data_IF_545863933214
#
_entry.id   IF_545863933214
#
_cell.length_a   1.000
_cell.length_b   1.000
_cell.length_c   1.000
_cell.angle_alpha   90.00
_cell.angle_beta   90.00
_cell.angle_gamma   90.00
#
_symmetry.space_group_name_H-M   'P 1'
#
loop_
_entity.id
_entity.type
_entity.pdbx_description
1 polymer ?
#
# COMPACT_ATOMS: atom_id res chain seq x y z
N UNK A 1 36.49 -12.58 42.49
CA UNK A 1 35.52 -10.82 42.21
C UNK A 1 34.63 -11.28 40.92
N UNK A 2 33.38 -11.89 41.28
CA UNK A 2 32.82 -11.82 40.81
C UNK A 2 30.94 -11.16 40.91
N UNK A 3 30.50 -9.95 40.78
CA UNK A 3 28.96 -9.41 41.14
C UNK A 3 28.07 -10.31 40.52
N UNK A 4 27.01 -10.65 41.52
CA UNK A 4 25.93 -10.91 40.45
C UNK A 4 24.85 -10.35 40.00
N UNK A 5 24.58 -10.75 38.44
CA UNK A 5 23.13 -10.28 38.10
C UNK A 5 22.09 -10.15 38.80
N UNK A 6 21.70 -9.10 38.73
CA UNK A 6 19.74 -9.16 39.40
C UNK A 6 18.91 -9.01 38.17
N UNK A 7 18.24 -9.93 38.74
CA UNK A 7 16.82 -10.10 39.10
C UNK A 7 15.57 -10.31 37.74
N UNK A 8 15.38 -10.89 37.09
CA UNK A 8 14.09 -11.43 36.60
C UNK A 8 12.59 -11.03 37.57
N UNK A 9 11.72 -10.52 36.59
CA UNK A 9 10.65 -10.41 37.62
C UNK A 9 9.66 -11.03 36.82
N UNK A 10 9.07 -12.25 37.29
CA UNK A 10 7.71 -12.83 36.80
C UNK A 10 6.73 -12.35 37.78
N UNK A 11 5.04 -11.92 36.86
CA UNK A 11 4.41 -11.45 37.36
C UNK A 11 2.93 -12.66 36.97
N UNK A 12 2.91 -13.50 38.05
CA UNK A 12 2.19 -14.54 38.10
C UNK A 12 0.51 -13.60 38.68
N UNK A 13 -0.48 -13.03 37.84
CA UNK A 13 -1.83 -12.36 38.46
C UNK A 13 -3.10 -13.62 38.23
N UNK A 14 -3.63 -13.98 39.39
CA UNK A 14 -4.62 -15.18 40.10
C UNK A 14 -5.75 -13.67 39.84
N UNK A 15 -6.65 -13.92 38.81
CA UNK A 15 -7.98 -13.00 38.87
C UNK A 15 -9.09 -13.84 39.61
N UNK A 16 -10.17 -13.20 40.50
CA UNK A 16 -11.11 -13.79 41.36
C UNK A 16 -12.17 -12.81 41.19
N UNK A 17 -13.14 -13.38 41.10
CA UNK A 17 -14.77 -12.18 40.27
C UNK A 17 -15.32 -11.93 41.91
N UNK A 18 -16.02 -10.82 41.65
CA UNK A 18 -17.10 -10.54 42.05
C UNK A 18 -17.88 -8.49 42.17
N UNK A 19 -18.79 -8.22 41.62
CA UNK A 19 -19.48 -7.44 43.14
C UNK A 19 -19.91 -6.16 42.17
N UNK A 20 -21.43 -6.07 41.83
CA UNK A 20 -22.09 -4.95 41.52
C UNK A 20 -22.24 -3.86 42.54
N UNK A 21 -21.88 -2.53 42.31
CA UNK A 21 -22.58 -1.44 42.98
C UNK A 21 -22.50 0.09 42.35
N UNK A 22 -23.41 0.89 41.72
CA UNK A 22 -23.36 2.02 41.44
C UNK A 22 -23.01 2.97 41.87
N UNK A 23 -22.18 4.30 41.73
CA UNK A 23 -22.47 5.39 42.33
C UNK A 23 -22.35 6.69 41.91
N UNK A 24 -23.21 7.69 42.34
CA UNK A 24 -23.62 8.87 42.10
C UNK A 24 -22.46 9.66 41.92
N UNK A 25 -22.52 10.80 40.85
CA UNK A 25 -21.54 11.63 40.58
C UNK A 25 -21.26 12.97 41.12
N UNK A 26 -20.19 13.04 41.92
CA UNK A 26 -19.84 14.50 42.71
C UNK A 26 -18.51 15.38 41.61
N UNK A 27 -18.51 16.41 41.50
CA UNK A 27 -17.57 17.22 40.87
C UNK A 27 -16.58 17.62 41.94
N UNK A 28 -15.21 17.27 41.78
CA UNK A 28 -14.42 17.89 42.21
C UNK A 28 -13.54 18.36 41.69
N UNK A 29 -12.99 19.31 41.74
CA UNK A 29 -11.79 20.41 40.62
C UNK A 29 -10.42 19.97 41.92
N UNK A 30 -9.51 19.87 41.55
CA UNK A 30 -8.43 19.52 42.34
C UNK A 30 -7.12 18.98 41.39
N UNK A 31 -6.02 19.75 41.05
CA UNK A 31 -4.71 19.39 40.52
C UNK A 31 -3.85 18.59 41.20
N UNK A 32 -3.94 17.80 40.76
CA UNK A 32 -2.23 17.20 40.63
C UNK A 32 -1.95 16.39 39.50
N UNK A 33 -0.81 16.63 38.57
CA UNK A 33 -0.35 15.40 37.74
C UNK A 33 0.45 14.14 38.06
N UNK A 34 -0.17 13.44 38.72
CA UNK A 34 0.61 12.15 38.94
C UNK A 34 -0.48 10.92 38.44
N UNK A 35 0.00 10.65 37.28
CA UNK A 35 0.19 9.01 36.71
C UNK A 35 -1.65 7.87 37.28
N UNK A 36 -2.84 9.13 35.86
CA UNK A 36 -3.74 8.00 35.42
C UNK A 36 -3.41 6.87 34.70
N UNK A 37 -2.36 5.63 35.28
CA UNK A 37 -2.28 4.06 35.01
C UNK A 37 -3.93 3.60 35.28
N UNK A 38 -4.89 3.94 34.89
CA UNK A 38 -6.44 3.25 34.95
C UNK A 38 -7.16 4.04 34.23
N UNK A 39 -7.94 3.70 32.91
CA UNK A 39 -8.56 2.32 32.49
C UNK A 39 -8.59 1.90 31.34
N UNK A 40 -8.49 0.75 30.78
CA UNK A 40 -8.36 0.28 29.49
C UNK A 40 -9.95 -0.22 29.99
N UNK A 41 -10.89 0.80 29.51
CA UNK A 41 -12.10 0.37 29.51
C UNK A 41 -13.40 0.69 27.93
N UNK A 42 -13.51 0.14 26.85
CA UNK A 42 -14.26 0.16 26.25
C UNK A 42 -12.85 0.16 24.85
N UNK A 43 -12.46 -1.01 23.77
CA UNK A 43 -12.04 -1.04 22.85
C UNK A 43 -12.73 -0.51 21.69
N UNK A 44 -13.21 1.10 21.64
CA UNK A 44 -14.16 1.89 21.21
C UNK A 44 -12.68 1.09 19.67
N UNK A 45 -13.64 0.55 19.00
CA UNK A 45 -12.88 1.21 17.66
C UNK A 45 -12.77 2.33 16.95
N UNK A 46 -11.65 3.33 17.45
CA UNK A 46 -11.06 4.40 16.98
C UNK A 46 -10.43 4.36 15.88
N UNK A 47 -11.54 4.76 14.69
CA UNK A 47 -11.38 4.84 13.32
C UNK A 47 -10.17 5.66 13.06
N UNK A 48 -8.63 5.41 12.43
CA UNK A 48 -7.39 6.49 12.36
C UNK A 48 -7.69 7.19 11.13
N UNK A 49 -8.16 8.81 11.09
CA UNK A 49 -7.81 9.50 10.32
C UNK A 49 -6.30 10.06 9.47
N UNK A 50 -5.62 9.51 8.46
CA UNK A 50 -4.10 9.96 8.35
C UNK A 50 -4.26 10.55 6.93
N UNK A 51 -3.22 11.04 6.68
CA UNK A 51 -3.15 11.91 5.45
C UNK A 51 -2.31 10.70 4.63
N UNK A 52 -2.58 10.41 3.13
CA UNK A 52 -2.21 9.69 2.46
C UNK A 52 -0.35 10.08 2.71
N UNK A 53 0.63 8.50 2.58
CA UNK A 53 1.81 8.83 3.08
C UNK A 53 2.29 8.36 4.88
N UNK A 54 1.08 8.68 5.71
CA UNK A 54 1.24 8.62 6.61
C UNK A 54 1.20 6.76 6.89
N UNK A 55 1.85 6.38 8.22
CA UNK A 55 1.78 4.98 8.60
C UNK A 55 0.33 5.19 9.62
N UNK A 56 -0.89 4.16 9.23
CA UNK A 56 -1.83 3.16 10.19
C UNK A 56 -1.47 2.38 11.18
N UNK A 57 -1.56 1.47 12.18
CA UNK A 57 -1.46 0.60 12.90
C UNK A 57 -2.79 0.02 13.57
N UNK A 58 -2.71 -1.39 12.68
CA UNK A 58 -3.85 -2.30 13.29
C UNK A 58 -3.12 -2.80 14.69
N UNK A 59 -3.99 -3.28 15.62
CA UNK A 59 -3.78 -3.93 16.75
C UNK A 59 -4.64 -4.84 16.90
N UNK A 60 -4.36 -6.55 17.42
CA UNK A 60 -4.83 -7.81 17.34
C UNK A 60 -3.78 -8.27 18.91
N UNK A 61 -4.36 -8.15 19.50
CA UNK A 61 -3.99 -9.06 20.76
C UNK A 61 -2.49 -8.27 20.67
N UNK A 62 -1.53 -9.18 20.72
CA UNK A 62 -0.05 -9.13 20.22
C UNK A 62 0.54 -8.96 19.23
N UNK A 63 -0.08 -8.94 17.92
CA UNK A 63 0.23 -8.74 16.76
C UNK A 63 0.21 -7.16 16.71
N UNK A 64 1.01 -6.17 16.09
CA UNK A 64 0.96 -5.39 15.03
C UNK A 64 1.12 -5.14 13.71
N UNK A 65 0.18 -4.39 12.96
CA UNK A 65 0.67 -4.53 11.78
C UNK A 65 0.26 -2.97 11.17
N UNK A 66 1.42 -2.70 10.69
CA UNK A 66 1.36 -1.09 9.94
C UNK A 66 1.15 -0.97 8.46
N UNK A 67 0.31 -0.28 7.97
CA UNK A 67 -0.20 0.23 6.79
C UNK A 67 0.49 1.34 6.48
N UNK A 68 0.57 1.78 5.18
CA UNK A 68 1.09 3.20 4.49
C UNK A 68 -0.01 2.77 3.27
N UNK A 69 -0.03 4.31 2.68
CA UNK A 69 -1.11 4.21 1.49
C UNK A 69 -0.67 5.62 1.05
N UNK A 70 -0.04 5.64 -0.21
CA UNK A 70 0.28 6.79 -1.09
C UNK A 70 0.05 6.73 -2.22
N UNK A 71 0.22 7.77 -2.97
CA UNK A 71 -0.20 7.56 -4.58
C UNK A 71 -1.50 7.11 -5.02
N UNK A 72 -2.73 7.79 -4.38
CA UNK A 72 -4.16 7.66 -5.04
C UNK A 72 -4.11 8.31 -6.43
N UNK A 73 -4.05 7.69 -7.53
CA UNK A 73 -4.03 8.10 -8.88
C UNK A 73 -5.00 7.32 -10.19
N UNK A 74 -5.15 7.85 -10.70
CA UNK A 74 -5.45 7.15 -12.18
C UNK A 74 -4.43 6.51 -12.82
N UNK A 75 -4.25 4.90 -13.14
CA UNK A 75 -3.37 4.09 -13.39
C UNK A 75 -3.44 3.82 -15.01
N UNK A 76 -1.59 3.83 -15.42
CA UNK A 76 -1.93 3.61 -16.92
C UNK A 76 -1.89 1.96 -17.30
N UNK A 77 -1.72 1.62 -16.25
CA UNK A 77 -1.32 0.02 -16.03
C UNK A 77 -1.95 -0.85 -16.93
N UNK A 78 -1.69 -1.78 -17.45
CA UNK A 78 -2.40 -2.98 -18.00
C UNK A 78 -2.55 -4.59 -17.22
N UNK A 79 -3.99 -4.65 -17.18
CA UNK A 79 -3.72 -5.74 -15.80
C UNK A 79 -5.03 -6.98 -16.54
N UNK A 80 -4.86 -7.85 -16.00
CA UNK A 80 -6.19 -8.96 -16.68
C UNK A 80 -7.31 -8.69 -16.22
N UNK A 81 -7.85 -7.78 -16.39
CA UNK A 81 -8.87 -7.26 -15.68
C UNK A 81 -10.29 -6.18 -16.93
N UNK A 82 -11.20 -6.55 -17.13
CA UNK A 82 -11.91 -5.42 -17.99
C UNK A 82 -12.65 -4.34 -17.66
N UNK A 83 -11.78 -3.63 -17.24
CA UNK A 83 -12.08 -2.05 -16.32
C UNK A 83 -13.24 -1.50 -17.04
N UNK A 84 -14.40 -1.48 -16.06
CA UNK A 84 -15.84 -0.90 -16.12
C UNK A 84 -15.43 1.04 -16.85
N UNK A 85 -14.68 1.39 -15.55
CA UNK A 85 -14.42 2.64 -15.36
C UNK A 85 -13.25 3.37 -15.80
N UNK A 86 -12.55 4.30 -15.09
CA UNK A 86 -11.29 4.58 -14.73
C UNK A 86 -10.90 3.46 -14.09
N UNK A 87 -9.46 3.31 -14.56
CA UNK A 87 -8.63 2.32 -13.13
C UNK A 87 -7.57 3.48 -12.59
N UNK A 88 -7.72 2.92 -11.40
CA UNK A 88 -6.90 3.63 -10.19
C UNK A 88 -6.16 2.64 -9.36
N UNK A 89 -5.09 3.07 -9.36
CA UNK A 89 -4.04 2.60 -8.04
C UNK A 89 -3.87 3.33 -7.17
N UNK A 90 -3.44 2.96 -5.85
CA UNK A 90 -2.45 3.46 -4.78
C UNK A 90 -1.59 2.46 -4.66
N UNK A 91 -0.37 2.80 -4.27
CA UNK A 91 0.85 2.55 -3.55
C UNK A 91 0.61 2.28 -2.20
N UNK A 92 0.91 0.78 -1.68
CA UNK A 92 0.39 -0.21 -0.34
C UNK A 92 1.92 -0.66 0.48
N UNK A 93 2.47 -0.37 0.99
CA UNK A 93 3.21 -0.97 1.98
C UNK A 93 2.59 -1.26 3.49
N UNK A 94 2.79 -2.67 3.59
CA UNK A 94 2.18 -3.82 4.44
C UNK A 94 3.56 -3.66 5.61
N UNK A 95 3.52 -3.87 6.69
CA UNK A 95 4.77 -4.25 7.86
C UNK A 95 4.52 -4.84 8.82
N UNK A 96 5.46 -5.93 9.54
CA UNK A 96 4.69 -6.70 10.54
C UNK A 96 5.41 -5.84 11.34
N UNK A 97 4.77 -4.87 12.05
CA UNK A 97 5.56 -4.51 13.46
C UNK A 97 6.12 -5.67 14.28
N UNK A 98 4.86 -6.17 14.94
CA UNK A 98 4.70 -6.94 15.52
C UNK A 98 4.04 -8.15 15.96
N UNK A 99 4.56 -9.56 15.71
CA UNK A 99 4.41 -10.25 15.26
C UNK A 99 4.06 -10.91 14.08
N UNK A 100 4.04 -11.99 13.63
CA UNK A 100 3.82 -12.39 12.20
C UNK A 100 2.25 -12.05 11.24
N UNK A 101 2.40 -11.48 10.34
CA UNK A 101 1.16 -10.93 9.17
C UNK A 101 0.68 -11.39 7.66
N UNK A 102 -0.56 -11.14 7.89
CA UNK A 102 -0.62 -11.40 6.28
C UNK A 102 -1.58 -10.39 5.21
N UNK A 103 -0.75 -9.65 4.92
CA UNK A 103 -1.44 -8.63 3.79
C UNK A 103 -3.02 -9.04 3.42
N UNK A 104 -3.64 -8.35 3.93
CA UNK A 104 -5.25 -8.47 3.33
C UNK A 104 -5.47 -6.91 2.29
N UNK A 105 -4.93 -7.55 1.25
CA UNK A 105 -5.78 -6.41 0.45
C UNK A 105 -7.11 -6.63 -0.03
N UNK A 106 -7.96 -7.20 0.12
CA UNK A 106 -9.57 -7.29 -0.03
C UNK A 106 -10.21 -6.26 0.84
N UNK A 107 -9.50 -5.95 1.96
CA UNK A 107 -9.70 -4.48 2.94
C UNK A 107 -9.93 -3.42 2.40
N UNK A 108 -9.08 -3.11 1.37
CA UNK A 108 -9.30 -1.72 0.99
C UNK A 108 -9.86 -1.42 -0.01
N UNK A 109 -10.54 -0.50 -0.19
CA UNK A 109 -11.46 0.27 -0.76
C UNK A 109 -10.85 1.51 -0.93
N UNK A 110 -11.26 2.31 -1.99
CA UNK A 110 -11.25 3.85 -2.52
C UNK A 110 -12.82 4.16 -2.23
N UNK A 111 -12.79 5.38 -2.03
CA UNK A 111 -13.73 6.41 -1.81
C UNK A 111 -13.69 8.28 -2.28
N UNK A 112 -14.65 8.27 -2.50
CA UNK A 112 -14.89 9.73 -2.97
C UNK A 112 -15.65 10.80 -2.24
N UNK A 113 -15.46 11.61 -2.31
CA UNK A 113 -15.91 12.99 -1.96
C UNK A 113 -17.55 12.59 -1.34
N UNK A 114 -18.49 11.93 -2.01
CA UNK A 114 -19.58 12.27 -2.12
C UNK A 114 -20.19 10.68 -1.84
N UNK A 115 -18.97 9.84 -1.36
CA UNK A 115 -19.60 8.95 -0.17
C UNK A 115 -19.51 7.56 -1.23
N UNK A 116 -18.97 7.24 -2.79
CA UNK A 116 -19.19 6.41 -3.73
C UNK A 116 -17.75 5.39 -3.10
N UNK A 117 -17.64 4.20 -3.06
CA UNK A 117 -16.63 3.38 -2.44
C UNK A 117 -16.62 2.28 -3.49
N UNK A 118 -15.07 2.26 -4.32
CA UNK A 118 -15.25 0.80 -4.95
C UNK A 118 -13.70 0.14 -4.29
N UNK A 119 -14.11 -1.11 -4.58
CA UNK A 119 -13.67 -2.14 -4.01
C UNK A 119 -12.12 -2.47 -4.59
N UNK A 120 -11.20 -2.75 -3.61
CA UNK A 120 -10.06 -3.30 -4.31
C UNK A 120 -10.50 -4.13 -5.08
N UNK A 121 -9.48 -4.35 -6.78
CA UNK A 121 -9.65 -5.78 -7.50
C UNK A 121 -8.52 -6.28 -6.94
N UNK A 122 -8.61 -7.29 -5.71
CA UNK A 122 -7.72 -8.02 -5.29
C UNK A 122 -7.86 -9.30 -5.09
N UNK A 123 -8.46 -9.70 -6.05
CA UNK A 123 -8.96 -11.03 -6.93
C UNK A 123 -8.02 -11.05 -8.53
N UNK A 124 -7.33 -9.82 -8.77
CA UNK A 124 -6.62 -9.95 -10.20
C UNK A 124 -5.10 -9.74 -9.82
N UNK A 125 -4.65 -10.94 -9.92
CA UNK A 125 -3.17 -11.22 -9.37
C UNK A 125 -2.44 -10.12 -10.70
N UNK A 126 -1.77 -9.35 -10.07
CA UNK A 126 -0.48 -8.41 -10.80
C UNK A 126 0.60 -8.00 -10.48
N UNK A 127 1.94 -8.18 -11.28
CA UNK A 127 3.40 -8.55 -10.94
C UNK A 127 3.25 -7.29 -10.13
N UNK A 128 2.69 -6.22 -9.89
CA UNK A 128 3.20 -4.81 -9.29
C UNK A 128 2.17 -5.16 -7.60
N UNK A 129 1.26 -5.85 -7.65
CA UNK A 129 -0.05 -6.10 -6.99
C UNK A 129 1.34 -6.12 -5.18
N UNK A 130 0.56 -5.89 -4.17
CA UNK A 130 1.14 -6.32 -2.36
C UNK A 130 0.85 -7.47 -2.93
N UNK A 131 2.25 -8.37 -2.55
CA UNK A 131 2.81 -9.65 -1.97
C UNK A 131 1.72 -9.87 -0.85
N UNK A 132 0.65 -11.30 -1.21
CA UNK A 132 -0.15 -11.54 0.09
C UNK A 132 0.17 -12.77 1.18
N UNK A 133 2.21 -13.08 0.66
CA UNK A 133 2.51 -13.80 1.46
C UNK A 133 2.41 -13.14 2.76
N UNK A 134 2.56 -14.56 3.82
CA UNK A 134 2.80 -13.98 5.25
C UNK A 134 4.02 -13.10 5.72
N UNK A 135 3.96 -12.38 6.19
CA UNK A 135 5.40 -11.37 6.40
C UNK A 135 6.04 -12.00 7.88
N UNK A 136 7.14 -12.64 8.12
CA UNK A 136 7.17 -12.62 9.42
C UNK A 136 7.72 -11.31 10.54
N UNK A 137 7.70 -11.44 11.77
CA UNK A 137 7.83 -9.86 12.06
C UNK A 137 8.96 -8.80 11.65
N UNK A 138 9.18 -7.94 11.69
CA UNK A 138 10.15 -7.05 11.16
C UNK A 138 10.32 -6.54 9.91
N UNK A 139 9.57 -7.55 8.63
CA UNK A 139 9.53 -7.47 7.73
C UNK A 139 8.35 -6.95 6.60
N UNK A 140 8.44 -6.69 5.84
CA UNK A 140 7.53 -5.48 4.92
C UNK A 140 7.46 -5.88 3.42
N UNK A 141 6.13 -5.51 2.94
CA UNK A 141 5.60 -6.11 1.15
C UNK A 141 5.58 -4.45 1.21
N UNK A 142 5.66 -4.24 -0.55
CA UNK A 142 5.38 -2.99 -1.16
C UNK A 142 4.34 -3.65 -2.36
N UNK A 143 3.55 -2.51 -2.54
CA UNK A 143 2.63 -3.44 -4.01
C UNK A 143 1.71 -2.08 -4.46
N UNK A 144 1.18 -2.00 -5.49
CA UNK A 144 0.12 -1.22 -6.32
C UNK A 144 -1.75 -2.20 -5.49
N UNK A 145 -2.84 -1.42 -5.03
CA UNK A 145 -4.14 -1.58 -5.19
C UNK A 145 -4.41 -1.12 -5.97
N UNK A 146 -5.34 -1.66 -6.62
CA UNK A 146 -6.20 -1.18 -7.85
C UNK A 146 -7.46 -1.23 -7.89
N UNK A 147 -7.88 -0.23 -8.31
CA UNK A 147 -9.85 0.77 -8.05
C UNK A 147 -10.20 0.30 -9.49
N UNK A 148 -10.77 -0.27 -9.81
CA UNK A 148 -12.16 0.08 -10.99
C UNK A 148 -12.98 1.05 -10.67
N UNK A 149 -13.07 2.40 -10.78
CA UNK A 149 -13.72 3.44 -10.79
C UNK A 149 -14.64 4.15 -11.88
N UNK A 150 -15.93 3.51 -11.34
CA UNK A 150 -17.17 3.69 -12.23
C UNK A 150 -17.97 4.96 -11.89
N UNK A 151 -17.50 6.32 -11.11
CA UNK A 151 -18.13 7.08 -10.58
C UNK A 151 -17.44 8.49 -10.72
N UNK A 152 -17.50 9.00 -9.71
CA UNK A 152 -16.67 10.12 -8.80
C UNK A 152 -15.21 9.99 -9.10
N UNK A 153 -14.08 10.73 -8.72
CA UNK A 153 -12.83 10.32 -8.20
C UNK A 153 -12.96 10.58 -7.01
N UNK A 154 -11.66 8.58 -6.39
CA UNK A 154 -11.57 8.66 -5.25
C UNK A 154 -10.63 10.01 -4.55
N UNK A 155 -10.77 10.63 -3.71
CA UNK A 155 -9.71 11.13 -2.81
C UNK A 155 -9.43 10.51 -1.11
N UNK A 156 -9.95 9.17 -1.04
CA UNK A 156 -9.38 8.67 0.17
C UNK A 156 -9.06 7.22 -0.08
N UNK A 157 -8.21 6.41 1.01
CA UNK A 157 -8.34 4.95 0.81
C UNK A 157 -8.63 4.41 1.89
N UNK A 158 -9.63 3.82 1.90
CA UNK A 158 -10.13 3.13 3.48
C UNK A 158 -9.70 1.49 3.81
N UNK A 159 -9.03 1.10 4.66
CA UNK A 159 -8.97 -0.03 5.31
C UNK A 159 -10.05 -0.08 6.13
N UNK A 160 -11.20 -1.35 5.56
CA UNK A 160 -12.37 -1.49 6.38
C UNK A 160 -12.15 -2.77 6.07
N UNK A 161 -12.38 -3.81 7.41
CA UNK A 161 -12.29 -5.32 8.26
C UNK A 161 -13.98 -4.70 8.65
N UNK A 162 -15.00 -6.23 8.27
CA UNK A 162 -15.52 -6.96 9.02
C UNK A 162 -16.99 -5.87 9.04
N UNK A 163 -16.72 -5.23 7.80
CA UNK A 163 -18.15 -3.63 7.67
C UNK A 163 -17.12 -2.58 8.41
N UNK A 164 -16.27 -2.65 9.74
CA UNK A 164 -16.09 -1.39 10.54
C UNK A 164 -14.40 -0.61 9.51
N UNK A 165 -14.88 0.56 9.59
CA UNK A 165 -13.33 1.48 8.68
C UNK A 165 -12.22 1.17 10.21
N UNK A 166 -11.15 0.98 9.79
CA UNK A 166 -10.40 0.71 10.81
C UNK A 166 -9.17 2.35 10.24
N UNK A 167 -8.48 2.01 9.38
CA UNK A 167 -7.90 2.93 8.89
C UNK A 167 -8.48 3.75 7.52
N UNK A 168 -8.21 5.24 7.40
CA UNK A 168 -8.59 5.91 6.52
C UNK A 168 -7.75 6.89 6.14
N UNK A 169 -7.42 6.44 4.93
CA UNK A 169 -5.74 7.83 4.18
C UNK A 169 -6.35 8.65 3.34
N UNK A 170 -6.93 10.27 3.67
CA UNK A 170 -7.39 11.30 2.68
C UNK A 170 -6.34 11.77 1.82
N UNK A 171 -6.54 12.03 0.54
CA UNK A 171 -5.68 12.77 -0.16
C UNK A 171 -5.89 13.90 0.49
N UNK A 172 -4.71 15.27 0.74
CA UNK A 172 -5.04 16.55 0.95
C UNK A 172 -5.49 16.77 -0.48
N UNK A 173 -6.29 17.81 -0.24
CA UNK A 173 -6.86 18.61 -1.33
C UNK A 173 -5.50 19.15 -2.07
N UNK A 174 -5.15 19.20 -3.25
CA UNK A 174 -4.14 19.65 -4.34
C UNK A 174 -3.99 21.30 -4.13
N UNK A 175 -2.86 21.53 -3.69
CA UNK A 175 -2.84 23.06 -3.14
C UNK A 175 -3.18 23.95 -4.99
N UNK A 176 -4.00 24.27 -5.55
CA UNK A 176 -4.24 24.04 -6.76
C UNK A 176 -2.84 25.13 -6.92
N UNK A 177 -1.90 24.16 -7.90
CA UNK A 177 -0.63 24.94 -8.64
C UNK A 177 -1.16 26.20 -9.22
N UNK A 178 -1.28 27.06 -9.00
CA UNK A 178 -1.74 28.78 -9.76
C UNK A 178 -0.53 28.81 -10.72
N UNK A 179 -1.12 28.06 -11.48
CA UNK A 179 -0.20 28.27 -13.28
C UNK A 179 -0.53 29.49 -13.23
N UNK A 180 0.48 30.71 -12.82
CA UNK A 180 0.32 32.33 -13.50
C UNK A 180 0.68 31.87 -14.28
N UNK A 181 -1.14 31.68 -15.31
CA UNK A 181 -0.66 32.38 -16.42
C UNK A 181 -0.29 33.90 -16.54
N UNK A 182 0.91 34.29 -16.94
CA UNK A 182 1.87 35.38 -17.13
C UNK A 182 0.62 36.20 -18.53
N UNK A 183 -0.44 36.67 -17.79
CA UNK A 183 -1.17 37.44 -19.05
C UNK A 183 -0.49 38.95 -18.52
N UNK A 184 0.88 39.18 -19.80
CA UNK A 184 1.56 40.54 -19.95
C UNK A 184 0.00 41.37 -20.60
N UNK A 185 -0.07 42.46 -20.02
CA UNK A 185 -1.02 43.29 -20.23
C UNK A 185 0.21 44.30 -20.90
N UNK A 186 0.02 44.80 -22.20
CA UNK A 186 0.94 45.75 -22.67
C UNK A 186 0.43 47.41 -21.87
N UNK A 187 1.23 47.50 -20.72
CA UNK A 187 1.42 48.85 -19.92
C UNK A 187 1.85 49.32 -21.01
N UNK A 188 1.31 50.68 -21.80
CA UNK A 188 2.11 51.93 -22.86
C UNK A 188 2.00 52.97 -21.25
N UNK A 189 3.02 53.38 -21.12
CA UNK A 189 3.24 54.98 -20.63
C UNK A 189 3.39 55.44 -19.41
N UNK A 190 5.11 55.52 -19.12
CA UNK A 190 5.49 56.56 -17.99
C UNK A 190 7.08 56.59 -18.63
N UNK A 191 7.97 57.51 -19.21
CA UNK A 191 9.28 57.71 -19.00
C UNK A 191 9.74 58.23 -18.26
N UNK A 192 11.09 58.45 -17.61
CA UNK A 192 11.67 59.01 -16.39
C UNK A 192 13.13 58.95 -16.94
N UNK A 193 13.96 60.10 -17.25
CA UNK A 193 15.03 59.80 -18.25
C UNK A 193 16.23 59.52 -16.95
N UNK A 194 17.11 58.85 -17.68
CA UNK A 194 18.39 58.58 -17.28
C UNK A 194 19.42 59.11 -18.04
N UNK A 195 20.07 60.15 -17.16
CA UNK A 195 21.16 60.79 -18.24
C UNK A 195 22.15 59.81 -17.98
N UNK A 196 23.41 60.57 -19.23
CA UNK A 196 24.25 59.87 -20.36
C UNK A 196 25.54 59.37 -19.65
N UNK A 197 25.63 58.23 -20.50
CA UNK A 197 27.17 57.94 -20.82
C UNK A 197 28.23 57.53 -19.71
N UNK A 198 29.48 56.98 -20.12
CA UNK A 198 29.49 56.07 -21.41
C UNK A 198 29.77 54.82 -22.06
N UNK A 199 29.60 54.60 -22.60
CA UNK A 199 30.01 52.97 -23.60
C UNK A 199 32.13 53.20 -23.70
N UNK A 200 32.42 52.05 -23.60
CA UNK A 200 33.98 51.73 -24.90
C UNK A 200 33.13 50.33 -25.24
N UNK A 201 33.03 50.97 -26.44
CA UNK A 201 32.92 49.93 -27.81
C UNK A 201 34.37 49.61 -28.34
N UNK A 202 34.87 48.08 -28.21
CA UNK A 202 36.25 47.71 -28.71
C UNK A 202 36.31 45.98 -29.28
N UNK A 203 35.51 45.92 -29.97
CA UNK A 203 35.83 44.54 -30.22
C UNK A 203 36.89 44.51 -31.06
N UNK A 204 37.87 43.22 -30.98
CA UNK A 204 37.43 42.14 -32.38
C UNK A 204 38.11 40.74 -31.81
N UNK A 205 37.84 39.48 -31.87
CA UNK A 205 38.41 38.34 -32.01
C UNK A 205 37.44 37.03 -32.21
N UNK A 206 36.81 36.66 -33.64
CA UNK A 206 36.78 35.42 -33.74
C UNK A 206 38.55 34.87 -34.15
N UNK A 207 38.97 33.66 -33.78
CA UNK A 207 38.78 32.26 -34.57
C UNK A 207 38.41 31.10 -33.90
N UNK A 208 37.73 30.07 -34.69
CA UNK A 208 37.59 28.38 -34.07
C UNK A 208 38.55 27.60 -33.72
N UNK A 209 38.90 27.02 -33.04
CA UNK A 209 39.68 25.62 -32.74
C UNK A 209 38.69 24.74 -33.11
N UNK A 210 38.49 23.79 -33.50
CA UNK A 210 38.90 22.41 -33.63
C UNK A 210 39.67 22.03 -32.80
N UNK A 211 38.64 20.51 -32.87
CA UNK A 211 39.94 19.32 -32.17
C UNK A 211 39.18 18.74 -30.56
N UNK A 212 38.07 17.79 -30.88
CA UNK A 212 39.01 16.72 -29.85
C UNK A 212 37.92 15.36 -30.47
N UNK A 213 38.14 14.55 -31.02
CA UNK A 213 37.84 13.22 -31.44
C UNK A 213 36.81 12.41 -30.63
N UNK A 214 36.16 11.77 -31.37
CA UNK A 214 35.03 10.81 -31.46
C UNK A 214 36.52 9.47 -31.35
N UNK A 215 35.90 8.68 -30.35
CA UNK A 215 36.22 7.15 -30.79
C UNK A 215 35.73 6.38 -31.08
N UNK A 216 35.63 6.24 -32.76
CA UNK A 216 35.51 4.95 -33.48
C UNK A 216 36.00 3.83 -33.07
N UNK A 217 35.07 2.49 -32.03
CA UNK A 217 35.43 1.44 -32.91
C UNK A 217 36.42 0.56 -32.23
N UNK A 218 36.13 -1.11 -31.36
CA UNK A 218 36.87 -1.91 -31.80
C UNK A 218 35.30 -3.32 -30.79
N UNK A 219 34.85 -3.96 -31.61
CA UNK A 219 34.49 -4.95 -32.10
C UNK A 219 35.60 -5.85 -31.68
N UNK A 220 34.99 -7.01 -30.95
CA UNK A 220 35.57 -8.34 -30.71
C UNK A 220 36.44 -8.55 -29.24
N UNK A 221 35.79 -9.52 -28.85
CA UNK A 221 36.28 -10.90 -27.98
C UNK A 221 36.13 -11.02 -26.81
N UNK A 222 36.08 -12.93 -26.83
CA UNK A 222 35.09 -13.84 -27.36
C UNK A 222 34.36 -14.75 -26.25
N UNK A 223 33.66 -15.37 -27.26
CA UNK A 223 32.77 -16.36 -26.18
C UNK A 223 33.89 -17.67 -25.66
N UNK A 224 34.28 -18.11 -24.77
CA UNK A 224 34.57 -19.45 -24.30
C UNK A 224 33.94 -20.89 -24.73
N UNK A 225 34.21 -21.13 -25.82
CA UNK A 225 33.81 -22.25 -26.37
C UNK A 225 34.84 -23.60 -25.57
N UNK A 226 33.89 -24.77 -25.69
CA UNK A 226 34.87 -25.96 -25.41
C UNK A 226 35.11 -26.69 -23.95
N UNK A 227 33.68 -26.88 -23.25
CA UNK A 227 34.39 -28.38 -22.65
C UNK A 227 32.84 -29.11 -22.97
N UNK A 228 33.15 -30.39 -23.51
CA UNK A 228 32.83 -31.48 -23.46
C UNK A 228 31.85 -32.16 -22.97
N UNK A 229 30.89 -32.75 -23.26
CA UNK A 229 29.49 -33.37 -23.02
C UNK A 229 30.33 -34.46 -21.81
N UNK A 230 29.55 -34.26 -20.38
CA UNK A 230 29.45 -34.93 -19.63
C UNK A 230 28.24 -36.12 -19.89
N UNK A 231 28.81 -37.50 -19.45
CA UNK A 231 27.43 -38.07 -19.69
C UNK A 231 26.30 -38.44 -18.75
N UNK A 232 25.13 -37.43 -18.62
CA UNK A 232 24.14 -37.96 -17.71
C UNK A 232 23.47 -39.10 -17.17
N UNK A 233 24.54 -40.23 -16.64
CA UNK A 233 23.72 -41.35 -16.23
C UNK A 233 23.26 -41.19 -14.59
N UNK A 234 21.70 -41.10 -15.10
CA UNK A 234 21.13 -41.37 -14.04
C UNK A 234 20.47 -40.12 -12.14
N UNK A 235 19.45 -39.69 -12.40
CA UNK A 235 18.73 -39.66 -11.36
C UNK A 235 17.31 -39.67 -11.51
N UNK A 236 16.09 -39.74 -10.80
CA UNK A 236 14.90 -40.52 -11.72
C UNK A 236 14.19 -38.98 -11.68
N UNK A 237 13.62 -38.78 -12.89
CA UNK A 237 12.66 -37.80 -12.62
C UNK A 237 11.63 -37.97 -11.55
N UNK A 238 10.91 -37.06 -11.12
CA UNK A 238 9.43 -37.41 -10.20
C UNK A 238 8.38 -37.84 -11.06
N UNK A 239 7.75 -38.40 -10.88
CA UNK A 239 6.53 -39.41 -11.54
C UNK A 239 5.62 -38.14 -12.08
N UNK A 240 4.78 -38.41 -12.79
CA UNK A 240 3.70 -37.40 -13.32
C UNK A 240 2.78 -38.20 -12.44
N UNK A 241 2.17 -37.16 -12.03
CA UNK A 241 0.65 -37.76 -10.76
C UNK A 241 -0.29 -38.05 -12.29
N UNK A 242 -0.03 -39.55 -12.00
CA UNK A 242 -1.24 -40.29 -12.56
C UNK A 242 -2.52 -40.43 -11.88
N UNK A 243 -3.45 -39.79 -12.14
CA UNK A 243 -4.84 -39.94 -11.20
C UNK A 243 -5.21 -41.11 -10.46
N UNK A 244 -6.22 -40.77 -9.39
CA UNK A 244 -6.51 -41.99 -8.57
C UNK A 244 -7.55 -42.99 -9.22
N UNK A 245 -6.74 -44.42 -9.24
CA UNK A 245 -7.98 -44.93 -9.97
C UNK A 245 -8.90 -45.44 -8.87
N UNK A 246 -10.44 -45.27 -9.59
CA UNK A 246 -11.63 -45.07 -8.83
C UNK A 246 -11.78 -46.29 -8.52
N UNK A 247 -12.22 -46.94 -7.23
CA UNK A 247 -12.60 -48.14 -7.01
C UNK A 247 -13.88 -48.61 -7.83
N UNK A 248 -13.95 -49.95 -8.46
CA UNK A 248 -15.17 -50.34 -9.42
C UNK A 248 -16.31 -50.85 -8.23
N UNK A 249 -17.04 -50.09 -8.19
CA UNK A 249 -18.77 -50.46 -7.44
C UNK A 249 -19.51 -49.50 -6.97
N UNK A 250 -20.18 -49.16 -7.41
CA UNK A 250 -21.56 -48.62 -7.21
C UNK A 250 -22.26 -47.95 -8.30
N UNK A 251 -23.69 -47.95 -8.82
CA UNK A 251 -24.53 -47.30 -9.90
C UNK A 251 -24.87 -45.98 -9.36
N UNK A 252 -23.95 -44.98 -10.24
CA UNK A 252 -25.28 -43.89 -10.15
C UNK A 252 -26.06 -43.93 -10.26
N UNK A 253 -27.69 -43.38 -9.44
CA UNK A 253 -28.70 -43.10 -9.77
C UNK A 253 -28.75 -42.11 -10.47
N UNK A 254 -29.66 -42.35 -11.53
CA UNK A 254 -29.96 -41.70 -12.79
C UNK A 254 -30.53 -40.02 -12.00
N UNK A 255 -30.12 -38.75 -12.94
CA UNK A 255 -30.78 -37.86 -12.51
C UNK A 255 -32.28 -37.82 -12.68
N UNK A 256 -33.55 -37.80 -11.63
CA UNK A 256 -34.82 -38.14 -11.77
C UNK A 256 -35.12 -36.50 -12.23
N UNK A 257 -35.92 -36.54 -13.80
CA UNK A 257 -36.71 -35.11 -14.29
C UNK A 257 -37.40 -34.58 -13.29
N UNK A 258 -37.24 -33.78 -12.58
CA UNK A 258 -38.64 -32.91 -12.31
C UNK A 258 -39.82 -32.55 -13.37
N UNK A 259 -40.92 -33.17 -13.18
CA UNK A 259 -42.06 -32.65 -13.68
C UNK A 259 -42.30 -32.30 -12.75
N UNK A 260 -42.84 -30.38 -13.04
CA UNK A 260 -43.89 -29.65 -12.21
C UNK A 260 -45.22 -30.11 -12.32
N UNK A 261 -46.18 -30.22 -11.45
CA UNK A 261 -47.78 -30.70 -10.92
C UNK A 261 -48.10 -29.45 -11.23
N UNK A 262 -49.94 -29.98 -12.10
CA UNK A 262 -50.48 -28.95 -12.39
C UNK A 262 -51.24 -28.32 -10.98
N UNK A 263 -51.28 -26.84 -10.77
CA UNK A 263 -51.92 -26.47 -9.41
C UNK A 263 -53.57 -26.28 -10.06
N UNK A 264 -54.56 -26.80 -8.74
CA UNK A 264 -55.98 -26.68 -9.31
C UNK A 264 -56.33 -25.57 -9.25
#
# INVERSE_FOLDING_TARGET
MTKMSKITISATATFAAAGVIGFLAVPVAGADPEAEATTQTQTQIQVQTLNLGDQGKLVDGNVIQGWTVDNLQPSSDAIPYAVQGTLWEATANDQAIQGAVTPIVSNFNARSSDGQTYRALFGVATPQGVNPATLPQGEQTTGKVYFDVTGAEPNSVVYNSGGQDLIVWVQAPESASSGATSTSYPSSGAQSPAEAAPVPEGTPAAPAAMGTEAPQGSQGTPLPEGTEPVPAEGTPRPAGSHGTPVPAGDQAPTPATYTPAPTP
#
